data_IF_553823417259
#
_entry.id   IF_553823417259
#
_cell.length_a   1.000
_cell.length_b   1.000
_cell.length_c   1.000
_cell.angle_alpha   90.00
_cell.angle_beta   90.00
_cell.angle_gamma   90.00
#
_symmetry.space_group_name_H-M   'P 1'
#
loop_
_entity.id
_entity.type
_entity.pdbx_description
1 polymer ?
#
# COMPACT_ATOMS: atom_id res chain seq x y z
N UNK A 1 13.60 27.26 -16.26
CA UNK A 1 12.33 26.05 -17.07
C UNK A 1 11.74 25.66 -16.34
N UNK A 2 10.37 25.44 -16.36
CA UNK A 2 9.43 24.98 -15.37
C UNK A 2 8.85 23.82 -15.92
N UNK A 3 9.08 22.67 -15.20
CA UNK A 3 8.88 21.63 -15.89
C UNK A 3 7.46 21.31 -15.79
N UNK A 4 6.64 20.83 -16.63
CA UNK A 4 5.28 20.33 -16.69
C UNK A 4 5.06 19.00 -15.33
N UNK A 5 3.95 19.41 -14.62
CA UNK A 5 3.80 18.19 -13.64
C UNK A 5 3.06 16.87 -14.77
N UNK A 6 2.62 17.19 -15.72
CA UNK A 6 2.26 16.24 -16.82
C UNK A 6 4.11 15.40 -17.10
N UNK A 7 4.78 16.43 -17.69
CA UNK A 7 5.89 15.74 -17.80
C UNK A 7 6.41 14.86 -16.82
N UNK A 8 6.61 15.35 -15.75
CA UNK A 8 6.88 14.41 -14.19
C UNK A 8 6.01 12.97 -14.61
N UNK A 9 4.90 13.24 -14.74
CA UNK A 9 3.86 12.22 -15.12
C UNK A 9 4.38 11.25 -15.75
N UNK A 10 4.27 11.50 -17.13
CA UNK A 10 5.02 10.62 -18.12
C UNK A 10 6.50 10.22 -17.91
N UNK A 11 7.42 10.68 -17.35
CA UNK A 11 8.58 10.06 -16.97
C UNK A 11 8.52 8.70 -15.94
N UNK A 12 7.54 9.05 -14.69
CA UNK A 12 6.78 7.88 -13.98
C UNK A 12 6.06 6.74 -14.71
N UNK A 13 5.10 6.75 -15.65
CA UNK A 13 4.66 6.12 -16.56
C UNK A 13 5.53 5.22 -17.45
N UNK A 14 6.71 5.54 -17.65
CA UNK A 14 7.20 4.96 -18.55
C UNK A 14 8.75 3.75 -17.83
N UNK A 15 7.61 3.29 -16.79
CA UNK A 15 9.00 1.92 -16.27
C UNK A 15 8.55 0.63 -16.75
N UNK A 16 8.72 0.23 -17.52
CA UNK A 16 8.18 -1.25 -18.47
C UNK A 16 8.54 -2.23 -17.44
N UNK A 17 7.56 -2.69 -17.03
CA UNK A 17 8.04 -3.82 -15.84
C UNK A 17 7.33 -4.62 -15.94
N UNK A 18 8.03 -6.16 -16.98
CA UNK A 18 8.01 -7.09 -17.11
C UNK A 18 8.92 -8.15 -16.42
N UNK A 19 8.68 -7.90 -15.01
CA UNK A 19 9.58 -8.75 -14.20
C UNK A 19 8.25 -9.19 -12.40
N UNK A 20 7.95 -10.32 -12.47
CA UNK A 20 7.22 -10.80 -11.26
C UNK A 20 7.47 -9.68 -10.07
N UNK A 21 6.25 -8.81 -9.72
CA UNK A 21 6.52 -7.80 -8.76
C UNK A 21 7.25 -8.76 -7.51
N UNK A 22 8.73 -7.90 -6.79
CA UNK A 22 9.05 -8.98 -6.08
C UNK A 22 9.03 -7.75 -4.80
N UNK A 23 9.21 -8.41 -3.33
CA UNK A 23 8.85 -7.53 -2.03
C UNK A 23 10.03 -6.56 -2.22
N UNK A 24 11.28 -6.86 -2.72
CA UNK A 24 12.65 -5.75 -3.32
C UNK A 24 11.53 -4.47 -3.39
N UNK A 25 11.12 -4.62 -5.08
CA UNK A 25 10.72 -3.79 -5.79
C UNK A 25 9.41 -3.19 -4.69
N UNK A 26 8.57 -3.51 -4.61
CA UNK A 26 7.44 -3.02 -3.60
C UNK A 26 8.06 -2.09 -2.30
N UNK A 27 9.14 -2.63 -2.01
CA UNK A 27 10.37 -1.88 -0.75
C UNK A 27 10.78 -0.42 -1.43
N UNK A 28 11.83 -0.63 -2.37
CA UNK A 28 12.46 0.45 -3.34
C UNK A 28 11.32 1.68 -3.39
N UNK A 29 10.10 0.91 -3.79
CA UNK A 29 9.11 1.59 -4.52
C UNK A 29 8.50 2.63 -3.24
N UNK A 30 7.80 1.91 -2.08
CA UNK A 30 7.71 2.18 -1.13
C UNK A 30 8.64 3.78 -0.62
N UNK A 31 9.85 3.19 -0.16
CA UNK A 31 10.74 3.76 0.44
C UNK A 31 10.78 5.26 -0.39
N UNK A 32 11.37 5.38 -2.09
CA UNK A 32 11.12 6.31 -2.62
C UNK A 32 9.52 7.31 -2.75
N UNK A 33 8.64 6.65 -2.18
CA UNK A 33 7.61 7.26 -2.43
C UNK A 33 7.37 8.09 -0.59
N UNK A 34 7.63 7.12 0.35
CA UNK A 34 7.91 7.90 1.44
C UNK A 34 8.99 9.03 1.85
N UNK A 35 10.30 8.97 1.34
CA UNK A 35 11.27 9.80 1.51
C UNK A 35 10.80 11.03 0.57
N UNK A 36 9.82 11.20 -0.60
CA UNK A 36 9.37 11.83 -1.79
C UNK A 36 8.34 12.92 -0.41
N UNK A 37 7.68 11.95 -0.06
CA UNK A 37 6.58 12.54 0.97
C UNK A 37 7.18 13.33 1.97
N UNK A 38 8.08 13.09 2.82
CA UNK A 38 8.43 13.91 3.93
C UNK A 38 9.07 15.12 3.35
N UNK A 39 9.47 15.50 2.20
CA UNK A 39 10.13 16.45 1.30
C UNK A 39 9.27 17.18 0.61
N UNK A 40 7.96 17.08 0.70
CA UNK A 40 6.78 17.77 -0.09
C UNK A 40 6.39 19.10 0.23
N UNK A 41 6.37 20.12 -0.61
CA UNK A 41 6.16 21.36 -0.40
C UNK A 41 4.47 21.39 0.00
N UNK A 42 3.92 20.47 0.52
CA UNK A 42 2.08 20.97 0.48
C UNK A 42 1.71 19.94 0.87
N UNK A 43 0.36 19.85 1.77
CA UNK A 43 -0.06 18.65 2.49
C UNK A 43 -0.30 17.34 1.64
N UNK A 44 -1.27 18.43 0.71
CA UNK A 44 -1.78 17.33 -0.96
C UNK A 44 -0.91 16.71 -1.46
N UNK A 45 0.35 17.40 -1.55
CA UNK A 45 1.52 16.86 -2.50
C UNK A 45 1.99 15.37 -1.47
N UNK A 46 2.50 15.60 0.32
CA UNK A 46 2.73 14.49 0.47
C UNK A 46 1.64 13.56 1.02
N UNK A 47 0.55 13.85 1.22
CA UNK A 47 -0.50 12.96 0.81
C UNK A 47 -0.60 12.05 -0.31
N UNK A 48 -0.91 12.46 -1.12
CA UNK A 48 -0.36 11.50 -2.58
C UNK A 48 1.07 10.96 -2.59
N UNK A 49 1.90 10.99 -1.73
CA UNK A 49 3.38 10.24 -1.91
C UNK A 49 2.94 9.15 -0.51
N UNK A 50 2.83 10.04 0.34
CA UNK A 50 2.49 8.53 1.25
C UNK A 50 1.33 7.62 0.93
N UNK A 51 0.12 8.02 0.18
CA UNK A 51 -0.57 6.98 -0.27
C UNK A 51 0.27 6.09 -0.93
N UNK A 52 0.80 6.68 -2.36
CA UNK A 52 1.66 5.68 -3.27
C UNK A 52 2.51 4.72 -2.79
N UNK A 53 3.03 5.48 -1.30
CA UNK A 53 3.90 4.72 -0.84
C UNK A 53 3.35 3.32 0.12
N UNK A 54 1.94 3.82 0.64
CA UNK A 54 1.10 2.52 0.88
C UNK A 54 0.72 1.52 -0.50
N UNK A 55 0.23 2.11 -1.39
CA UNK A 55 -0.29 1.27 -3.08
C UNK A 55 1.33 0.18 -2.88
N UNK A 56 2.14 1.20 -3.22
CA UNK A 56 3.23 -0.15 -3.38
C UNK A 56 4.07 -1.36 -2.24
N UNK A 57 3.82 -1.14 -0.85
CA UNK A 57 3.85 -1.75 0.29
C UNK A 57 2.65 -2.60 0.52
N UNK A 58 1.62 -2.36 0.55
CA UNK A 58 0.93 -2.90 0.01
C UNK A 58 0.45 -4.56 -0.57
N UNK A 59 1.52 -4.44 -2.06
CA UNK A 59 1.07 -4.95 -2.69
C UNK A 59 0.03 -5.03 -3.95
N UNK A 60 -0.61 -3.54 -3.66
CA UNK A 60 -1.91 -3.85 -4.36
C UNK A 60 -1.46 -4.22 -6.37
N UNK A 61 -2.49 -4.82 -6.43
CA UNK A 61 -2.94 -5.41 -7.61
C UNK A 61 -3.70 -4.39 -8.13
N UNK A 62 -2.96 -3.37 -9.48
CA UNK A 62 -3.49 -2.31 -9.75
C UNK A 62 -5.34 -2.47 -10.98
N UNK A 63 -4.78 -4.45 -11.75
CA UNK A 63 -5.87 -4.34 -12.42
C UNK A 63 -7.08 -4.85 -11.53
N UNK A 64 -6.82 -5.83 -10.02
CA UNK A 64 -7.69 -6.46 -9.79
C UNK A 64 -7.84 -5.61 -8.21
N UNK A 65 -7.06 -5.04 -7.07
CA UNK A 65 -7.61 -4.56 -6.29
C UNK A 65 -8.38 -3.15 -6.20
N UNK A 66 -8.81 -2.85 -5.28
CA UNK A 66 -9.43 -1.57 -5.15
C UNK A 66 -8.97 -0.50 -4.46
N UNK A 67 -9.14 0.68 -5.26
CA UNK A 67 -8.33 1.66 -4.39
C UNK A 67 -8.39 2.18 -2.83
N UNK A 68 -9.66 0.97 -1.58
CA UNK A 68 -10.01 0.69 -0.39
C UNK A 68 -9.10 0.10 0.25
N UNK A 69 -7.99 -1.37 -0.95
CA UNK A 69 -7.18 -2.60 -0.13
C UNK A 69 -6.13 -1.56 0.28
N UNK A 70 -5.29 -0.38 0.18
CA UNK A 70 -4.31 -0.63 0.63
C UNK A 70 -4.06 0.29 2.10
N UNK A 71 -5.10 1.07 2.49
CA UNK A 71 -5.45 1.47 3.94
C UNK A 71 -5.65 0.02 4.67
N UNK A 72 -6.90 -0.72 4.19
CA UNK A 72 -7.20 -1.96 4.87
C UNK A 72 -5.83 -2.82 5.48
N UNK A 73 -4.94 -2.97 3.87
CA UNK A 73 -4.17 -4.05 4.44
C UNK A 73 -3.18 -3.78 5.59
N UNK A 74 -3.14 -2.43 5.29
CA UNK A 74 -1.80 -1.77 6.23
C UNK A 74 -2.57 -1.64 7.76
N UNK A 75 -3.74 -1.40 7.45
CA UNK A 75 -4.33 -1.44 8.74
C UNK A 75 -4.45 -3.04 9.44
N UNK A 76 -4.51 -4.13 9.21
CA UNK A 76 -4.29 -5.67 9.54
C UNK A 76 -2.46 -5.26 10.45
N UNK A 77 -1.84 -4.52 10.30
CA UNK A 77 -0.78 -4.68 11.16
C UNK A 77 -0.88 -3.64 12.60
N UNK A 78 -2.09 -2.80 12.37
CA UNK A 78 -2.08 -2.35 13.81
C UNK A 78 -3.74 -3.02 14.00
N UNK A 79 -2.75 -4.02 15.64
CA UNK A 79 -3.59 -4.62 16.50
C UNK A 79 -4.67 -4.04 17.41
N UNK A 80 -5.16 -3.18 16.50
CA UNK A 80 -6.49 -2.56 17.08
C UNK A 80 -7.75 -3.51 16.83
N UNK A 81 -7.85 -3.83 17.74
CA UNK A 81 -8.92 -4.94 18.41
C UNK A 81 -10.44 -4.48 18.23
N UNK A 82 -11.04 -3.41 18.21
CA UNK A 82 -11.85 -2.64 17.96
C UNK A 82 -12.35 -1.42 18.25
N UNK A 83 -12.01 -0.43 16.90
CA UNK A 83 -12.47 0.95 16.35
C UNK A 83 -13.51 0.77 15.46
N UNK A 84 -14.23 1.15 15.27
CA UNK A 84 -15.50 1.74 14.09
C UNK A 84 -15.04 3.27 13.75
N UNK A 85 -14.15 3.67 15.21
CA UNK A 85 -13.35 4.91 14.49
C UNK A 85 -12.35 5.13 13.56
N UNK A 86 -11.37 3.64 13.64
CA UNK A 86 -10.38 3.60 13.06
C UNK A 86 -10.53 3.30 11.63
N UNK A 87 -11.74 2.65 10.92
CA UNK A 87 -12.28 2.29 10.13
C UNK A 87 -13.00 3.82 9.50
N UNK A 88 -13.56 4.36 10.32
CA UNK A 88 -14.26 5.79 9.79
C UNK A 88 -12.73 6.34 9.52
N UNK A 89 -12.28 6.75 9.96
CA UNK A 89 -10.61 7.03 9.29
C UNK A 89 -10.11 6.65 7.97
N UNK A 90 -9.78 5.44 8.30
CA UNK A 90 -9.70 4.78 6.71
C UNK A 90 -10.51 5.28 5.43
N UNK A 91 -11.32 5.09 5.61
CA UNK A 91 -12.36 5.16 4.74
C UNK A 91 -12.48 6.71 4.46
N UNK A 92 -12.12 8.06 5.27
CA UNK A 92 -12.12 9.19 5.23
C UNK A 92 -10.75 9.64 4.48
N UNK A 93 -9.65 8.68 4.92
CA UNK A 93 -8.42 8.66 4.05
C UNK A 93 -8.55 8.53 2.13
N UNK A 94 -9.16 7.26 2.18
CA UNK A 94 -9.63 6.63 0.53
C UNK A 94 -11.04 8.02 0.16
N UNK A 95 -11.80 8.79 0.67
CA UNK A 95 -12.24 9.26 -0.10
C UNK A 95 -11.38 10.39 -0.27
N UNK A 96 -10.57 11.11 0.54
CA UNK A 96 -9.75 12.25 0.36
C UNK A 96 -8.84 12.09 -0.94
N UNK A 97 -8.32 10.60 -0.80
CA UNK A 97 -7.54 10.38 -1.96
C UNK A 97 -8.32 10.47 -3.65
N UNK A 98 -9.43 9.97 -3.28
CA UNK A 98 -10.55 9.60 -4.58
C UNK A 98 -10.97 11.49 -4.96
N UNK A 99 -11.19 12.20 -4.29
CA UNK A 99 -11.38 13.50 -4.46
C UNK A 99 -10.27 13.96 -5.12
N UNK A 100 -8.83 14.29 -4.45
CA UNK A 100 -7.37 14.11 -5.04
C UNK A 100 -7.36 13.93 -6.80
N UNK A 101 -7.30 13.16 -6.71
CA UNK A 101 -7.43 11.85 -8.15
C UNK A 101 -8.34 11.89 -9.29
N UNK A 102 -9.52 12.62 -9.20
CA UNK A 102 -10.57 12.53 -9.74
C UNK A 102 -11.29 13.84 -9.39
N UNK A 103 -11.50 14.15 -8.91
CA UNK A 103 -12.45 15.53 -8.39
C UNK A 103 -11.72 17.09 -8.25
N UNK A 104 -12.62 18.21 -9.16
CA UNK A 104 -11.64 19.48 -9.24
C UNK A 104 -12.10 20.14 -7.84
N UNK A 105 -12.87 19.03 -6.82
CA UNK A 105 -13.62 20.30 -5.88
C UNK A 105 -12.01 20.33 -4.68
N UNK A 106 -11.74 22.06 -4.22
CA UNK A 106 -10.81 21.83 -2.89
C UNK A 106 -11.29 21.33 -1.97
N UNK A 107 -10.09 20.10 -1.11
CA UNK A 107 -9.93 19.62 -0.25
C UNK A 107 -8.79 20.11 0.36
N UNK A 108 -9.58 19.54 1.75
CA UNK A 108 -8.24 20.54 2.64
C UNK A 108 -7.92 18.90 3.09
N UNK A 109 -6.44 18.80 2.90
CA UNK A 109 -5.76 17.44 3.89
C UNK A 109 -5.07 18.20 4.96
N UNK A 110 -5.38 17.28 6.48
CA UNK A 110 -4.74 18.09 7.67
C UNK A 110 -3.47 17.21 7.62
N UNK A 111 -2.94 17.55 8.90
CA UNK A 111 -1.74 17.07 9.62
C UNK A 111 -2.06 15.88 9.98
N UNK A 112 -3.03 15.37 10.75
CA UNK A 112 -3.56 14.44 11.65
C UNK A 112 -3.89 13.30 10.25
N UNK A 113 -3.84 13.53 9.17
CA UNK A 113 -4.60 12.45 7.84
C UNK A 113 -3.10 12.14 7.34
N UNK A 114 -2.18 12.97 7.26
CA UNK A 114 -0.44 12.64 7.00
C UNK A 114 0.06 12.25 7.94
N UNK A 115 -0.23 12.49 9.03
CA UNK A 115 0.37 11.43 10.42
C UNK A 115 0.03 9.76 10.45
N UNK A 116 -0.55 10.09 9.95
CA UNK A 116 -1.76 8.71 9.73
C UNK A 116 -1.10 7.32 8.81
N UNK A 117 -0.99 8.38 7.69
CA UNK A 117 -0.68 7.59 6.61
C UNK A 117 0.78 7.23 6.46
N UNK A 118 1.72 7.79 7.07
CA UNK A 118 2.95 7.75 7.40
C UNK A 118 3.08 6.87 8.65
N UNK A 119 2.23 6.47 9.36
CA UNK A 119 2.48 6.12 10.77
C UNK A 119 2.05 4.26 10.04
N UNK A 120 1.16 4.36 9.03
CA UNK A 120 0.71 3.18 8.08
C UNK A 120 1.55 2.75 7.57
N UNK A 121 2.17 3.40 6.78
CA UNK A 121 3.75 3.15 5.69
C UNK A 121 5.18 2.86 6.63
N UNK A 122 5.53 3.27 7.81
CA UNK A 122 5.99 3.17 9.20
C UNK A 122 5.97 1.64 8.82
N UNK A 123 5.01 1.37 9.32
CA UNK A 123 4.65 -0.23 9.85
C UNK A 123 4.29 -1.21 8.74
N UNK A 124 3.64 -0.69 8.02
CA UNK A 124 3.59 -1.60 6.66
C UNK A 124 5.21 -2.07 6.19
N UNK A 125 6.07 -1.05 6.07
CA UNK A 125 7.98 -1.30 6.17
C UNK A 125 8.38 -2.12 6.51
N UNK A 126 8.06 -2.21 7.88
CA UNK A 126 8.66 -3.09 9.09
C UNK A 126 8.41 -4.69 8.91
N UNK A 127 7.07 -4.71 8.44
CA UNK A 127 6.35 -5.91 8.35
C UNK A 127 6.76 -6.59 6.93
N UNK A 128 6.58 -5.93 5.90
CA UNK A 128 7.29 -5.86 4.15
C UNK A 128 9.01 -6.70 4.60
N UNK A 129 9.15 -5.68 5.56
CA UNK A 129 10.75 -6.51 5.60
C UNK A 129 10.95 -7.62 6.86
N UNK A 130 10.39 -8.24 7.45
CA UNK A 130 10.08 -9.38 8.51
C UNK A 130 9.43 -10.42 7.05
N UNK A 131 8.96 -10.28 6.27
CA UNK A 131 8.33 -11.00 4.79
C UNK A 131 9.51 -11.17 3.88
N UNK A 132 10.78 -10.51 3.57
CA UNK A 132 11.08 -10.30 3.07
C UNK A 132 12.38 -11.68 2.92
N UNK A 133 12.35 -12.61 1.86
CA UNK A 133 12.95 -13.42 1.90
C UNK A 133 12.13 -14.76 2.91
N UNK A 134 11.34 -14.62 3.26
CA UNK A 134 10.55 -15.77 4.34
C UNK A 134 9.38 -16.13 3.18
N UNK A 135 9.09 -15.16 2.78
CA UNK A 135 7.57 -15.24 2.02
C UNK A 135 7.84 -14.84 0.72
N UNK A 136 7.23 -15.50 -0.02
CA UNK A 136 6.70 -14.99 -1.65
C UNK A 136 5.36 -13.75 -1.43
N UNK A 137 5.51 -13.34 -2.76
CA UNK A 137 4.40 -11.57 -2.72
C UNK A 137 3.26 -13.01 -2.59
N UNK A 138 2.56 -13.70 -3.17
CA UNK A 138 1.64 -13.93 -2.57
C UNK A 138 1.10 -14.50 -1.57
N UNK A 139 1.97 -14.76 -0.94
CA UNK A 139 1.77 -14.85 0.98
C UNK A 139 1.87 -14.08 1.40
N UNK A 140 2.70 -12.97 1.52
CA UNK A 140 2.76 -11.57 1.85
C UNK A 140 1.45 -10.97 1.80
N UNK A 141 0.94 -10.79 0.32
CA UNK A 141 -0.70 -10.11 0.04
C UNK A 141 -1.46 -11.23 0.64
N UNK A 142 -1.67 -12.32 1.01
CA UNK A 142 -2.93 -13.45 1.68
C UNK A 142 -2.69 -12.80 2.97
N UNK A 143 -1.26 -12.63 3.73
CA UNK A 143 -1.32 -12.40 5.11
C UNK A 143 -1.68 -11.06 5.42
N UNK A 144 -1.77 -10.28 4.53
CA UNK A 144 -1.91 -8.65 4.85
C UNK A 144 -3.42 -8.55 4.48
N UNK A 145 -3.89 -9.20 3.81
CA UNK A 145 -5.55 -9.49 3.46
C UNK A 145 -6.19 -10.03 4.38
N UNK A 146 -5.66 -11.00 5.30
CA UNK A 146 -5.78 -12.07 6.21
C UNK A 146 -5.50 -11.81 7.55
N UNK A 147 -4.60 -10.74 8.27
CA UNK A 147 -4.18 -11.09 9.49
C UNK A 147 -4.84 -10.35 10.74
N UNK A 148 -5.98 -10.00 10.53
CA UNK A 148 -6.49 -10.47 11.91
C UNK A 148 -7.07 -11.63 12.38
N UNK A 149 -7.49 -12.94 11.12
CA UNK A 149 -7.82 -13.93 11.70
C UNK A 149 -6.33 -15.18 12.57
N UNK A 150 -6.85 -16.39 12.96
CA UNK A 150 -6.07 -16.83 13.54
C UNK A 150 -4.53 -17.68 13.06
N UNK A 151 -3.44 -17.35 13.54
CA UNK A 151 -1.94 -18.08 12.68
C UNK A 151 -2.17 -19.39 12.21
N UNK A 152 -3.20 -20.14 13.17
CA UNK A 152 -3.48 -21.53 12.31
C UNK A 152 -4.35 -21.27 10.76
N UNK A 153 -5.18 -20.23 11.31
CA UNK A 153 -6.29 -20.31 9.79
C UNK A 153 -5.39 -19.97 8.41
N UNK A 154 -4.38 -18.84 8.82
CA UNK A 154 -3.54 -18.21 8.10
C UNK A 154 -2.58 -19.68 7.60
N UNK A 155 -1.89 -20.16 8.10
CA UNK A 155 -0.95 -21.65 7.97
C UNK A 155 -1.70 -22.30 7.29
N UNK A 156 -2.76 -22.63 7.39
CA UNK A 156 -3.68 -23.91 6.67
C UNK A 156 -3.98 -23.06 5.16
N UNK A 157 -4.10 -22.22 5.25
CA UNK A 157 -4.50 -21.85 3.83
C UNK A 157 -3.23 -21.65 2.62
N UNK A 158 -2.13 -21.05 3.93
CA UNK A 158 -0.30 -21.39 2.60
C UNK A 158 -0.48 -22.44 2.45
N UNK A 159 -0.37 -23.41 3.16
CA UNK A 159 -0.44 -25.08 2.62
C UNK A 159 -0.95 -25.46 1.54
N UNK A 160 -2.52 -24.68 1.52
CA UNK A 160 -3.69 -24.99 0.42
C UNK A 160 -3.08 -24.50 -0.98
N UNK A 161 -2.54 -23.18 -1.08
CA UNK A 161 -1.73 -22.76 -1.63
C UNK A 161 -0.32 -22.99 -2.23
N UNK A 162 0.22 -23.39 -1.72
CA UNK A 162 1.49 -24.40 -1.95
C UNK A 162 1.30 -25.82 -2.49
N UNK A 163 -0.18 -26.27 -2.37
CA UNK A 163 -0.52 -27.58 -3.25
C UNK A 163 -0.68 -27.16 -4.40
N UNK A 164 -2.01 -26.15 -4.33
CA UNK A 164 -2.01 -25.73 -5.60
C UNK A 164 -1.26 -25.37 -7.28
N UNK A 165 -0.22 -24.83 -6.25
CA UNK A 165 0.82 -24.10 -7.22
C UNK A 165 1.11 -24.98 -7.97
N UNK A 166 2.03 -26.47 -7.02
CA UNK A 166 2.34 -27.43 -7.34
C UNK A 166 1.80 -28.39 -8.34
N UNK A 167 0.59 -28.53 -8.12
CA UNK A 167 -0.12 -29.27 -8.78
C UNK A 167 -0.29 -28.72 -10.43
N UNK A 168 -0.62 -27.41 -10.47
CA UNK A 168 -0.26 -26.97 -11.39
C UNK A 168 1.07 -26.90 -12.66
N UNK A 169 1.87 -27.21 -11.83
CA UNK A 169 3.16 -27.68 -11.87
C UNK A 169 4.17 -28.92 -13.14
N UNK A 170 2.37 -29.78 -12.88
CA UNK A 170 2.66 -31.11 -13.38
C UNK A 170 2.22 -31.32 -15.09
#
# INVERSE_FOLDING_TARGET
MTMDIRDTMAELTELDFESEDTIDEALIGGFRSFQSAAVARSYESAFVRYWQCLEALTLVDPEKDRASVPPQRAGTFLNITDSQFFDDRLESLWNKRNQLVHESEPITILESDLNLLKRLADLTIDELLTFRGEHSVSEARLIMDRGGEDNETIQDEIQELEFILDWQSR
#
